data_IF_433999020879
#
_entry.id   IF_433999020879
#
_cell.length_a   1.000
_cell.length_b   1.000
_cell.length_c   1.000
_cell.angle_alpha   90.00
_cell.angle_beta   90.00
_cell.angle_gamma   90.00
#
_symmetry.space_group_name_H-M   'P 1'
#
loop_
_entity.id
_entity.type
_entity.pdbx_description
1 polymer ?
#
# COMPACT_ATOMS: atom_id res chain seq x y z
N UNK A 1 -4.14 16.08 2.91
CA UNK A 1 -5.31 16.50 2.09
C UNK A 1 -6.36 16.74 2.69
N UNK A 2 -7.11 17.56 2.63
CA UNK A 2 -7.59 18.52 3.35
C UNK A 2 -8.85 17.55 3.18
N UNK A 3 -10.00 17.75 3.94
CA UNK A 3 -11.64 17.35 3.75
C UNK A 3 -12.23 17.72 2.66
N UNK A 4 -13.01 16.83 2.05
CA UNK A 4 -13.97 17.14 1.01
C UNK A 4 -12.83 17.63 -0.36
N UNK A 5 -11.68 16.88 -0.37
CA UNK A 5 -10.70 16.94 -1.65
C UNK A 5 -10.66 15.65 -2.22
N UNK A 6 -10.45 15.76 -3.75
CA UNK A 6 -10.23 14.62 -4.29
C UNK A 6 -8.87 14.65 -5.35
N UNK A 7 -8.07 13.41 -5.69
CA UNK A 7 -7.22 13.07 -6.71
C UNK A 7 -7.60 12.13 -7.42
N UNK A 8 -7.49 12.62 -8.51
CA UNK A 8 -8.56 11.48 -9.74
C UNK A 8 -7.24 10.99 -10.32
N UNK A 9 -6.85 10.00 -10.39
CA UNK A 9 -5.96 9.56 -10.89
C UNK A 9 -6.67 8.77 -12.54
N UNK A 10 -6.35 9.36 -13.49
CA UNK A 10 -7.42 8.74 -15.04
C UNK A 10 -7.27 7.81 -15.23
N UNK A 11 -8.04 6.93 -16.03
CA UNK A 11 -7.82 5.28 -16.42
C UNK A 11 -6.50 5.81 -17.82
N UNK A 12 -5.87 4.40 -17.53
CA UNK A 12 -4.59 4.34 -18.79
C UNK A 12 -3.68 5.54 -18.30
N UNK A 13 -3.47 5.78 -17.10
CA UNK A 13 -2.40 6.38 -16.46
C UNK A 13 -1.45 5.93 -15.24
N UNK A 14 -0.38 5.97 -15.40
CA UNK A 14 0.58 5.42 -14.48
C UNK A 14 1.20 6.49 -13.34
N UNK A 15 0.78 6.64 -12.05
CA UNK A 15 1.82 7.58 -11.16
C UNK A 15 2.46 6.82 -10.71
N UNK A 16 3.33 7.99 -9.88
CA UNK A 16 3.76 7.81 -8.59
C UNK A 16 4.24 8.82 -8.37
N UNK A 17 3.91 8.65 -6.50
CA UNK A 17 3.86 9.60 -5.76
C UNK A 17 5.11 9.59 -4.85
N UNK A 18 6.05 10.06 -4.75
CA UNK A 18 7.08 10.68 -3.62
C UNK A 18 6.65 11.25 -2.34
N UNK A 19 6.48 10.92 -1.26
CA UNK A 19 6.30 11.56 -0.08
C UNK A 19 7.70 12.22 0.83
N UNK A 20 7.69 13.02 1.11
CA UNK A 20 8.86 13.84 1.94
C UNK A 20 7.59 14.51 3.34
N UNK A 21 8.18 14.35 4.75
CA UNK A 21 7.71 14.81 5.83
C UNK A 21 6.23 13.88 6.19
N UNK A 22 5.20 14.68 5.88
CA UNK A 22 3.88 13.88 6.65
C UNK A 22 2.74 13.88 5.65
N UNK A 23 1.98 12.65 5.83
CA UNK A 23 0.78 12.58 5.18
C UNK A 23 -0.11 12.07 6.08
N UNK A 24 -1.26 12.94 5.66
CA UNK A 24 -2.63 12.83 5.73
C UNK A 24 -3.91 13.18 5.13
N UNK A 25 -4.99 12.07 5.18
CA UNK A 25 -6.19 12.32 4.33
C UNK A 25 -7.27 12.00 5.10
N UNK A 26 -7.94 13.86 5.33
CA UNK A 26 -8.86 13.52 6.20
C UNK A 26 -10.44 13.61 5.68
N UNK A 27 -11.42 13.64 6.65
CA UNK A 27 -12.64 13.24 6.35
C UNK A 27 -12.97 13.55 4.68
N UNK A 28 -13.76 12.93 4.08
CA UNK A 28 -14.60 12.89 2.64
C UNK A 28 -13.46 13.18 1.65
N UNK A 29 -12.29 12.74 2.00
CA UNK A 29 -11.58 12.96 0.75
C UNK A 29 -10.51 11.93 0.17
N UNK A 30 -10.32 11.87 -1.27
CA UNK A 30 -10.51 10.82 -2.13
C UNK A 30 -9.29 10.95 -2.93
N UNK A 31 -8.42 9.68 -2.93
CA UNK A 31 -7.28 9.34 -4.05
C UNK A 31 -8.01 8.12 -4.89
N UNK A 32 -8.69 8.43 -5.60
CA UNK A 32 -9.23 7.91 -6.92
C UNK A 32 -8.50 7.35 -8.10
N UNK A 33 -7.83 5.58 -7.60
CA UNK A 33 -7.45 5.56 -8.96
C UNK A 33 -8.73 5.08 -9.66
N UNK A 34 -8.82 5.75 -11.19
CA UNK A 34 -9.97 5.07 -11.65
C UNK A 34 -10.21 3.91 -12.35
N UNK A 35 -8.84 3.03 -12.81
CA UNK A 35 -8.58 2.11 -13.24
C UNK A 35 -8.69 0.85 -12.36
N UNK A 36 -9.50 1.47 -11.06
CA UNK A 36 -9.05 0.28 -9.86
C UNK A 36 -7.75 -0.74 -9.71
N UNK A 37 -6.60 -0.90 -10.85
CA UNK A 37 -5.36 -1.53 -10.93
C UNK A 37 -4.57 -1.08 -10.22
N UNK A 38 -4.17 -1.68 -9.00
CA UNK A 38 -3.12 -1.32 -8.31
C UNK A 38 -1.83 -1.31 -8.85
N UNK A 39 -1.92 -1.60 -9.91
CA UNK A 39 -0.12 -1.65 -10.31
C UNK A 39 0.27 0.20 -11.05
N UNK A 40 -0.95 0.85 -11.54
CA UNK A 40 -1.26 2.44 -12.09
C UNK A 40 -0.81 3.02 -10.59
N UNK A 41 -0.95 2.72 -9.61
CA UNK A 41 -0.88 4.15 -8.67
C UNK A 41 0.50 3.44 -7.54
N UNK A 42 1.46 4.15 -7.37
CA UNK A 42 2.41 3.59 -6.20
C UNK A 42 2.37 4.78 -5.21
N UNK A 43 2.75 4.83 -4.48
CA UNK A 43 3.30 5.44 -3.20
C UNK A 43 4.36 5.49 -2.70
N UNK A 44 5.72 6.08 -2.49
CA UNK A 44 6.64 5.75 -2.09
C UNK A 44 7.41 7.29 -0.79
N UNK A 45 7.76 6.19 0.06
CA UNK A 45 8.30 7.18 0.98
C UNK A 45 9.97 7.37 1.07
N UNK A 46 10.49 9.00 0.81
CA UNK A 46 11.92 8.99 1.10
C UNK A 46 12.44 8.39 2.00
N UNK A 47 13.64 8.72 2.43
CA UNK A 47 13.89 8.82 3.70
C UNK A 47 13.81 9.77 4.44
N UNK A 48 13.06 10.74 4.31
CA UNK A 48 12.68 12.01 5.26
C UNK A 48 10.79 11.63 5.59
N UNK A 49 10.60 10.35 4.95
CA UNK A 49 9.53 9.96 5.13
C UNK A 49 9.32 8.75 6.59
N UNK A 50 9.82 9.10 7.76
CA UNK A 50 9.88 8.51 8.58
C UNK A 50 8.71 8.42 9.84
N UNK A 51 7.41 9.82 9.59
CA UNK A 51 6.49 9.87 10.90
C UNK A 51 5.27 9.15 10.37
N UNK A 52 3.94 9.64 10.71
CA UNK A 52 2.49 8.70 10.35
C UNK A 52 1.97 9.15 9.17
N UNK A 53 1.79 8.18 8.57
CA UNK A 53 1.29 7.75 7.49
C UNK A 53 -0.48 7.89 7.71
N UNK A 54 -1.18 8.84 8.02
CA UNK A 54 -2.89 8.66 8.41
C UNK A 54 -3.51 9.15 7.53
N UNK A 55 -4.65 7.54 7.43
CA UNK A 55 -5.97 7.58 6.62
C UNK A 55 -7.51 7.48 7.33
N UNK A 56 -7.98 9.09 6.86
CA UNK A 56 -9.32 9.24 8.36
C UNK A 56 -10.46 9.91 7.18
N UNK A 57 -10.88 8.94 5.86
CA UNK A 57 -11.70 9.01 5.01
C UNK A 57 -12.23 7.58 4.49
N UNK A 58 -13.29 7.46 4.18
CA UNK A 58 -13.81 6.24 3.86
C UNK A 58 -13.92 6.08 2.39
N UNK A 59 -12.89 5.64 1.59
CA UNK A 59 -12.83 5.79 0.59
C UNK A 59 -11.70 4.35 0.14
N UNK A 60 -12.54 3.42 -1.01
CA UNK A 60 -11.38 2.41 -1.37
C UNK A 60 -10.30 3.25 -1.59
N UNK A 61 -8.96 2.63 -1.61
CA UNK A 61 -7.92 2.63 -2.04
C UNK A 61 -7.37 1.23 -3.28
N UNK A 62 -6.68 1.75 -4.20
CA UNK A 62 -6.11 0.66 -5.23
C UNK A 62 -4.56 0.82 -5.56
N UNK A 63 -4.02 1.12 -5.06
CA UNK A 63 -2.24 0.89 -5.31
C UNK A 63 -1.77 -0.03 -4.90
N UNK A 64 -0.11 0.51 -4.22
CA UNK A 64 1.00 0.14 -3.78
C UNK A 64 1.82 1.76 -2.98
N UNK A 65 1.75 0.81 -1.77
CA UNK A 65 2.35 1.86 -1.28
C UNK A 65 3.57 1.15 -0.21
N UNK A 66 4.98 1.87 -0.41
CA UNK A 66 6.12 1.56 -0.09
C UNK A 66 6.59 2.67 0.92
N UNK A 67 6.51 2.54 2.24
CA UNK A 67 6.69 3.75 2.93
C UNK A 67 7.54 2.95 4.12
N UNK A 68 9.53 2.27 4.50
CA UNK A 68 9.29 1.19 4.90
C UNK A 68 10.31 1.75 6.20
N UNK A 69 10.07 3.01 6.95
CA UNK A 69 10.45 3.77 7.63
C UNK A 69 9.10 4.63 8.66
N UNK A 70 8.19 4.20 8.39
CA UNK A 70 7.10 4.72 8.53
C UNK A 70 5.88 4.18 8.96
N UNK A 71 4.79 4.73 10.03
CA UNK A 71 4.00 4.04 10.47
C UNK A 71 2.98 4.39 9.81
N UNK A 72 2.18 3.17 9.26
CA UNK A 72 0.68 3.45 7.91
C UNK A 72 0.00 3.48 9.69
N UNK A 73 -1.22 4.21 9.63
CA UNK A 73 -2.65 4.56 10.31
C UNK A 73 -3.63 4.48 9.22
N UNK A 74 -4.46 3.27 9.29
CA UNK A 74 -5.72 2.98 8.71
C UNK A 74 -6.71 3.23 9.53
N UNK A 75 -7.29 4.31 9.55
CA UNK A 75 -8.39 4.80 10.27
C UNK A 75 -9.54 4.88 9.38
N UNK A 76 -10.23 4.15 8.46
CA UNK A 76 -11.02 3.93 7.46
C UNK A 76 -11.44 2.34 7.18
N UNK A 77 -13.54 3.04 7.16
CA UNK A 77 -13.94 2.01 6.82
C UNK A 77 -13.96 1.27 5.63
N UNK A 78 -13.28 1.28 4.57
CA UNK A 78 -13.05 1.25 3.42
C UNK A 78 -12.05 0.34 3.25
N UNK A 79 -11.66 -0.64 2.08
CA UNK A 79 -10.98 -1.31 1.96
C UNK A 79 -10.28 -1.32 0.75
N UNK A 80 -8.70 -1.89 1.06
CA UNK A 80 -7.38 -1.91 0.16
C UNK A 80 -6.84 -3.06 -0.67
N UNK A 81 -6.80 -2.30 -1.58
CA UNK A 81 -6.30 -3.06 -2.63
C UNK A 81 -4.96 -2.75 -3.53
N UNK A 82 -4.09 -3.91 -3.01
CA UNK A 82 -2.60 -3.63 -3.74
C UNK A 82 -1.77 -4.30 -2.11
N UNK A 83 -0.70 -3.81 -2.34
CA UNK A 83 0.45 -4.04 -1.23
C UNK A 83 0.82 -2.67 -0.51
N UNK A 84 0.97 -3.28 1.01
CA UNK A 84 1.78 -2.19 1.87
C UNK A 84 3.29 -2.99 1.88
N UNK A 85 4.83 -1.91 2.47
CA UNK A 85 5.25 -2.09 3.09
C UNK A 85 6.04 -0.56 3.67
N UNK A 86 5.43 -1.21 5.41
CA UNK A 86 5.78 -0.37 6.00
C UNK A 86 6.78 -0.82 7.20
N UNK A 87 7.08 0.74 8.35
CA UNK A 87 7.75 0.01 9.31
C UNK A 87 7.26 -1.16 10.17
N UNK A 88 5.63 -0.11 10.70
CA UNK A 88 4.92 -0.78 11.53
C UNK A 88 3.23 -0.14 10.35
N UNK A 89 2.00 -1.18 10.93
CA UNK A 89 1.16 -0.97 10.36
C UNK A 89 -0.31 -1.39 11.07
N UNK A 90 -1.21 -0.34 11.03
CA UNK A 90 -2.35 -0.58 11.83
C UNK A 90 -3.75 -0.45 11.19
N UNK A 91 -4.74 -1.51 11.31
CA UNK A 91 -5.83 -1.20 10.24
C UNK A 91 -7.06 -1.49 11.70
N UNK A 92 -7.20 0.02 11.91
CA UNK A 92 -8.53 0.32 12.89
C UNK A 92 -9.60 0.34 12.72
N UNK A 93 -10.28 0.34 12.18
CA UNK A 93 -11.78 -0.39 11.43
C UNK A 93 -11.86 -1.40 10.42
N UNK A 94 -13.37 -1.23 9.99
CA UNK A 94 -13.89 -2.72 9.55
C UNK A 94 -13.49 -2.88 8.41
N UNK A 95 -12.15 -2.12 7.96
CA UNK A 95 -11.27 -2.00 6.26
C UNK A 95 -11.03 -3.56 6.35
N UNK A 96 -10.64 -4.33 4.86
CA UNK A 96 -10.49 -5.25 4.78
C UNK A 96 -9.36 -5.06 3.56
N UNK A 97 -8.19 -5.94 3.92
CA UNK A 97 -6.92 -5.80 3.09
C UNK A 97 -6.59 -6.64 2.19
N UNK A 98 -6.57 -6.69 0.73
CA UNK A 98 -6.58 -7.83 -0.44
C UNK A 98 -5.44 -7.10 -1.14
N UNK A 99 -4.14 -8.46 -0.74
CA UNK A 99 -3.01 -8.15 -1.63
C UNK A 99 -3.48 -8.42 -2.72
N UNK A 100 -2.78 -7.69 -4.20
CA UNK A 100 -3.24 -8.00 -5.79
C UNK A 100 -1.49 -7.86 -6.19
N UNK A 101 -1.95 -9.78 -6.85
CA UNK A 101 -0.78 -10.65 -7.28
C UNK A 101 -0.08 -9.73 -8.21
N UNK A 102 -0.69 -8.90 -9.69
CA UNK A 102 -0.26 -8.06 -10.52
C UNK A 102 1.20 -7.31 -9.98
N UNK A 103 0.98 -6.97 -8.98
CA UNK A 103 2.06 -6.40 -8.09
C UNK A 103 3.88 -7.06 -7.80
N UNK A 104 3.25 -8.36 -7.92
CA UNK A 104 4.27 -9.07 -7.64
C UNK A 104 5.45 -9.19 -8.98
N UNK A 105 4.57 -8.86 -10.28
CA UNK A 105 5.03 -8.57 -11.55
C UNK A 105 5.06 -7.37 -12.16
N UNK A 106 5.18 -6.27 -11.09
CA UNK A 106 5.13 -4.97 -11.73
C UNK A 106 7.10 -4.50 -12.05
N UNK A 107 7.55 -4.75 -12.93
CA UNK A 107 8.83 -4.04 -13.62
C UNK A 107 8.73 -2.42 -13.31
N UNK A 108 9.15 -2.29 -12.82
CA UNK A 108 9.79 -0.46 -12.71
C UNK A 108 11.06 -0.11 -13.48
N UNK A 109 11.39 0.73 -14.50
CA UNK A 109 12.62 0.62 -15.10
C UNK A 109 13.64 1.36 -14.39
N UNK A 110 13.26 1.48 -12.66
CA UNK A 110 14.37 1.84 -12.03
C UNK A 110 14.63 0.77 -10.85
N UNK A 111 14.02 -0.10 -10.96
CA UNK A 111 14.76 -1.40 -10.38
C UNK A 111 15.17 -2.21 -12.01
N UNK A 112 16.77 -2.02 -11.30
CA UNK A 112 17.56 -3.14 -12.64
C UNK A 112 17.15 -4.28 -11.95
N UNK A 113 16.98 -5.20 -13.18
CA UNK A 113 16.73 -6.46 -13.32
C UNK A 113 17.81 -7.21 -12.06
N UNK A 114 17.46 -7.63 -10.70
CA UNK A 114 18.01 -8.25 -9.85
C UNK A 114 18.56 -9.38 -10.33
N UNK A 115 20.26 -9.72 -10.38
CA UNK A 115 20.75 -10.83 -10.75
C UNK A 115 20.75 -11.98 -9.69
N UNK A 116 19.71 -11.66 -9.04
CA UNK A 116 19.12 -12.54 -7.91
C UNK A 116 18.32 -12.85 -7.54
N UNK A 117 17.55 -14.51 -8.00
CA UNK A 117 16.41 -14.92 -7.99
C UNK A 117 16.33 -16.32 -6.77
N UNK A 118 14.85 -16.18 -6.19
CA UNK A 118 15.00 -17.55 -5.14
C UNK A 118 15.00 -18.51 -6.47
N UNK A 119 15.75 -19.48 -5.78
CA UNK A 119 16.21 -21.18 -6.35
C UNK A 119 15.35 -21.86 -6.07
N UNK A 120 15.04 -21.81 -4.88
CA UNK A 120 14.37 -23.12 -4.06
C UNK A 120 13.99 -22.63 -2.75
N UNK A 121 12.69 -22.48 -2.45
CA UNK A 121 12.13 -22.20 -0.95
C UNK A 121 11.53 -23.81 -0.80
N UNK A 122 11.63 -23.99 1.11
CA UNK A 122 11.12 -24.96 1.85
C UNK A 122 11.15 -24.81 3.35
N UNK A 123 9.59 -25.06 3.43
CA UNK A 123 9.23 -24.59 4.71
C UNK A 123 8.93 -26.00 5.72
N UNK A 124 9.26 -26.10 7.03
CA UNK A 124 8.75 -27.32 7.51
C UNK A 124 7.88 -26.69 8.93
N UNK A 125 6.48 -27.19 8.63
CA UNK A 125 5.66 -27.51 9.69
C UNK A 125 5.58 -28.21 10.76
N UNK A 126 6.01 -27.80 11.72
CA UNK A 126 5.72 -29.11 12.71
C UNK A 126 4.85 -29.27 13.07
N UNK A 127 4.52 -30.09 12.93
CA UNK A 127 2.93 -31.28 13.41
C UNK A 127 2.67 -30.96 15.19
N UNK A 128 1.61 -30.02 15.20
CA UNK A 128 1.20 -29.95 16.43
C UNK A 128 0.15 -31.29 16.68
N UNK A 129 1.08 -31.93 17.72
CA UNK A 129 -0.18 -33.23 18.14
C UNK A 129 -1.05 -32.76 18.76
N UNK A 130 -2.17 -33.46 18.41
CA UNK A 130 -3.67 -33.13 19.00
C UNK A 130 -3.56 -34.13 19.72
N UNK A 131 -3.95 -34.25 21.25
CA UNK A 131 -4.20 -35.03 22.10
C UNK A 131 -5.53 -35.15 22.32
N UNK A 132 -6.26 -36.05 21.89
CA UNK A 132 -7.72 -36.07 22.59
C UNK A 132 -8.55 -36.43 23.38
#
# INVERSE_FOLDING_TARGET
MSSNTQLNIADGVNVTIYLGGTFNQDSNSQINNLSQDPTSLLIMGTDSFNGTMTWNSNSDFYGAVYVPRAHVDFRSNSDFYGSITADTFEFNSNARFHYDLALAGLKRDDMEDLPYGIKSWQEELSSVFIEK
#
